data_IF_024904029575
#
_entry.id   IF_024904029575
#
_cell.length_a   1.000
_cell.length_b   1.000
_cell.length_c   1.000
_cell.angle_alpha   90.00
_cell.angle_beta   90.00
_cell.angle_gamma   90.00
#
_symmetry.space_group_name_H-M   'P 1'
#
loop_
_entity.id
_entity.type
_entity.pdbx_description
1 polymer ?
#
# COMPACT_ATOMS: atom_id res chain seq x y z
N UNK A 1 20.64 -6.44 -32.94
CA UNK A 1 21.13 -5.32 -32.31
C UNK A 1 22.73 -6.22 -31.55
N UNK A 2 23.89 -5.72 -31.79
CA UNK A 2 24.67 -6.20 -31.33
C UNK A 2 25.18 -4.76 -29.93
N UNK A 3 26.04 -5.41 -29.46
CA UNK A 3 26.55 -5.03 -28.24
C UNK A 3 27.59 -3.02 -28.56
N UNK A 4 27.89 -2.91 -29.99
CA UNK A 4 28.30 -1.72 -30.19
C UNK A 4 27.38 -1.20 -31.09
N UNK A 5 26.16 -1.23 -31.43
CA UNK A 5 25.24 -0.72 -31.53
C UNK A 5 24.35 -0.43 -30.72
N UNK A 6 23.95 -0.87 -29.45
CA UNK A 6 23.36 -0.80 -28.61
C UNK A 6 23.85 0.65 -27.82
N UNK A 7 25.29 -0.02 -27.24
CA UNK A 7 26.09 1.70 -26.47
C UNK A 7 26.06 2.38 -27.69
N UNK A 8 26.39 2.85 -28.79
CA UNK A 8 26.08 3.99 -29.67
C UNK A 8 24.70 4.28 -29.42
N UNK A 9 23.28 3.65 -29.29
CA UNK A 9 21.77 4.18 -28.98
C UNK A 9 21.44 5.13 -28.01
N UNK A 10 22.10 3.88 -26.94
CA UNK A 10 21.50 3.81 -25.39
C UNK A 10 22.83 3.96 -24.57
N UNK A 11 22.54 5.13 -23.54
CA UNK A 11 23.44 5.20 -22.19
C UNK A 11 23.12 4.35 -21.02
N UNK A 12 24.45 3.52 -20.48
CA UNK A 12 23.55 2.88 -18.87
C UNK A 12 22.90 4.06 -18.53
N UNK A 13 22.08 3.10 -17.38
CA UNK A 13 21.10 3.57 -16.81
C UNK A 13 19.45 3.66 -17.38
N UNK A 14 19.32 3.12 -19.21
CA UNK A 14 17.95 3.66 -19.74
C UNK A 14 17.16 2.19 -19.03
N UNK A 15 15.80 2.61 -18.81
CA UNK A 15 14.81 2.14 -18.48
C UNK A 15 14.64 0.64 -20.14
N UNK A 16 14.47 -0.55 -19.01
CA UNK A 16 14.37 -1.66 -20.17
C UNK A 16 13.53 -2.88 -19.82
N UNK A 17 12.61 -3.42 -19.98
CA UNK A 17 11.99 -4.85 -20.07
C UNK A 17 12.93 -5.99 -20.16
N UNK A 18 13.11 -6.68 -19.38
CA UNK A 18 14.51 -7.74 -19.39
C UNK A 18 13.91 -9.07 -19.27
N UNK A 19 13.73 -9.95 -19.63
CA UNK A 19 13.18 -11.36 -19.47
C UNK A 19 14.59 -12.34 -19.78
N UNK A 20 15.29 -12.50 -18.11
CA UNK A 20 15.98 -14.11 -17.86
C UNK A 20 15.26 -14.92 -18.26
N UNK A 21 16.46 -15.81 -19.10
CA UNK A 21 15.91 -17.21 -20.00
C UNK A 21 15.51 -17.54 -21.04
N UNK A 22 14.10 -16.75 -21.33
CA UNK A 22 13.28 -16.58 -22.16
C UNK A 22 12.23 -15.72 -22.10
N UNK A 23 11.66 -15.10 -23.42
CA UNK A 23 10.62 -14.19 -23.83
C UNK A 23 9.49 -14.83 -23.79
N UNK A 24 8.61 -14.14 -23.44
CA UNK A 24 6.83 -14.58 -23.14
C UNK A 24 6.41 -15.44 -24.40
N UNK A 25 6.92 -14.56 -25.52
CA UNK A 25 6.29 -15.69 -27.02
C UNK A 25 7.34 -16.65 -26.85
N UNK A 26 8.30 -17.44 -26.21
CA UNK A 26 8.92 -18.69 -26.44
C UNK A 26 8.06 -19.61 -25.09
N UNK A 27 8.42 -18.36 -23.64
CA UNK A 27 7.57 -19.73 -22.77
C UNK A 27 6.16 -18.59 -22.06
N UNK A 28 5.29 -19.06 -21.75
CA UNK A 28 4.10 -18.57 -21.30
C UNK A 28 4.81 -18.11 -19.70
N UNK A 29 5.52 -18.64 -19.13
CA UNK A 29 5.71 -18.47 -17.46
C UNK A 29 7.11 -17.70 -17.42
N UNK A 30 7.72 -17.53 -18.71
CA UNK A 30 8.80 -16.43 -18.48
C UNK A 30 8.19 -15.28 -17.86
N UNK A 31 9.07 -14.79 -16.54
CA UNK A 31 9.15 -13.14 -15.86
C UNK A 31 9.60 -12.37 -16.74
N UNK A 32 8.73 -11.25 -16.75
CA UNK A 32 9.31 -10.13 -17.03
C UNK A 32 10.08 -9.41 -15.87
N UNK A 33 11.03 -8.58 -15.70
CA UNK A 33 11.66 -7.70 -15.12
C UNK A 33 11.46 -6.17 -15.60
N UNK A 34 10.79 -5.41 -14.82
CA UNK A 34 10.82 -4.02 -14.95
C UNK A 34 11.88 -3.22 -14.26
N UNK A 35 13.28 -2.66 -14.77
CA UNK A 35 14.14 -2.87 -14.19
C UNK A 35 15.19 -0.95 -15.36
N UNK A 36 16.63 -0.99 -14.97
CA UNK A 36 17.41 -0.27 -15.49
C UNK A 36 18.59 -1.07 -16.01
N UNK A 37 19.23 -0.67 -16.90
CA UNK A 37 20.82 -1.13 -17.49
C UNK A 37 21.75 -0.98 -16.21
N UNK A 38 22.55 -1.73 -15.58
CA UNK A 38 23.43 -0.93 -14.93
C UNK A 38 25.30 -0.88 -15.25
N UNK A 39 24.94 -1.56 -16.45
CA UNK A 39 26.48 -1.55 -17.46
C UNK A 39 26.26 -1.31 -19.05
N UNK A 40 27.55 -1.09 -19.88
CA UNK A 40 27.68 -1.03 -20.90
C UNK A 40 27.15 -2.15 -21.41
N UNK A 41 26.57 -2.70 -23.08
CA UNK A 41 26.80 -3.90 -23.63
C UNK A 41 27.81 -4.75 -24.08
N UNK A 42 28.29 -5.68 -23.82
CA UNK A 42 29.71 -6.37 -23.58
C UNK A 42 29.14 -7.73 -24.72
N UNK A 43 30.34 -8.31 -25.05
CA UNK A 43 30.04 -9.88 -25.77
C UNK A 43 30.96 -11.16 -24.42
N UNK A 44 29.31 -12.20 -23.89
CA UNK A 44 30.11 -13.10 -23.05
C UNK A 44 30.23 -13.89 -24.18
N UNK A 45 31.62 -14.59 -23.72
CA UNK A 45 32.25 -15.70 -24.26
C UNK A 45 32.50 -15.83 -25.55
N UNK A 46 32.63 -14.46 -26.40
CA UNK A 46 32.78 -14.27 -27.66
C UNK A 46 31.47 -14.46 -28.94
N UNK A 47 30.49 -14.88 -28.26
CA UNK A 47 29.32 -15.47 -29.08
C UNK A 47 28.11 -14.49 -28.36
N UNK A 48 27.50 -14.39 -27.36
CA UNK A 48 26.36 -13.64 -26.84
C UNK A 48 26.83 -12.44 -26.44
N UNK A 49 25.78 -11.13 -27.22
CA UNK A 49 25.61 -9.81 -27.06
C UNK A 49 24.93 -9.67 -25.41
N UNK A 50 25.44 -9.28 -24.54
CA UNK A 50 24.65 -9.33 -23.16
C UNK A 50 24.58 -7.90 -22.84
N UNK A 51 23.95 -7.44 -21.54
CA UNK A 51 23.87 -5.90 -20.56
C UNK A 51 23.39 -6.72 -19.47
N UNK A 52 24.00 -6.36 -18.24
CA UNK A 52 23.76 -6.35 -17.10
C UNK A 52 22.23 -4.97 -16.53
N UNK A 53 21.73 -5.75 -15.60
CA UNK A 53 20.33 -5.01 -15.17
C UNK A 53 20.48 -4.83 -13.60
N UNK A 54 19.61 -3.77 -13.74
CA UNK A 54 19.23 -3.99 -11.58
C UNK A 54 18.79 -4.68 -11.23
N UNK A 55 18.51 -5.28 -9.80
CA UNK A 55 18.03 -6.72 -9.10
C UNK A 55 18.51 -7.32 -9.76
N UNK A 56 18.93 -8.00 -10.96
CA UNK A 56 19.33 -9.45 -11.76
C UNK A 56 20.88 -9.98 -11.02
N UNK A 57 21.22 -10.54 -10.87
CA UNK A 57 22.99 -11.27 -10.87
C UNK A 57 23.66 -11.74 -12.19
N UNK A 58 22.69 -12.32 -13.11
CA UNK A 58 23.14 -12.42 -14.24
C UNK A 58 23.15 -11.38 -15.16
N UNK A 59 23.71 -11.89 -16.58
CA UNK A 59 23.53 -11.10 -17.68
C UNK A 59 22.50 -11.72 -18.53
N UNK A 60 21.88 -10.24 -18.95
CA UNK A 60 20.68 -10.75 -20.12
C UNK A 60 21.46 -10.27 -21.44
N UNK A 61 21.18 -11.50 -21.99
CA UNK A 61 21.03 -11.46 -23.74
C UNK A 61 20.21 -10.03 -24.56
N UNK A 62 20.83 -9.60 -25.71
CA UNK A 62 20.36 -8.18 -25.87
C UNK A 62 19.29 -8.62 -26.82
N UNK A 63 19.04 -9.55 -27.17
CA UNK A 63 17.54 -10.32 -27.90
C UNK A 63 16.48 -10.74 -26.63
N UNK A 64 17.14 -10.18 -25.80
CA UNK A 64 15.91 -10.55 -24.27
C UNK A 64 15.97 -9.06 -23.19
N UNK A 65 16.40 -8.16 -24.34
CA UNK A 65 15.75 -6.75 -23.39
C UNK A 65 14.90 -6.06 -24.80
N UNK A 66 14.14 -5.17 -23.83
CA UNK A 66 13.27 -4.21 -25.30
C UNK A 66 13.52 -2.89 -24.14
N UNK A 67 14.16 -1.96 -25.15
CA UNK A 67 14.40 -0.92 -24.40
C UNK A 67 12.76 -0.24 -24.21
N UNK A 68 12.61 0.75 -23.61
CA UNK A 68 11.13 1.51 -23.38
C UNK A 68 11.56 2.74 -22.78
N UNK A 69 10.31 3.89 -22.82
CA UNK A 69 10.39 5.04 -22.64
C UNK A 69 10.64 5.08 -21.14
N UNK A 70 10.53 6.46 -20.44
CA UNK A 70 10.51 6.04 -19.01
C UNK A 70 9.01 6.28 -18.66
N UNK A 71 8.00 7.22 -19.12
CA UNK A 71 6.67 6.75 -19.20
C UNK A 71 6.14 5.28 -18.93
N UNK A 72 6.71 4.43 -20.22
CA UNK A 72 6.27 2.56 -20.18
C UNK A 72 6.68 2.15 -18.69
N UNK A 73 8.11 3.06 -18.70
CA UNK A 73 8.36 2.20 -17.40
C UNK A 73 8.10 2.79 -15.95
N UNK A 74 7.35 3.96 -15.75
CA UNK A 74 6.62 4.03 -14.74
C UNK A 74 5.74 3.49 -14.48
N UNK A 75 4.50 3.47 -15.59
CA UNK A 75 3.29 3.08 -15.87
C UNK A 75 3.67 1.39 -15.38
N UNK A 76 4.77 0.60 -16.00
CA UNK A 76 4.77 -0.87 -15.44
C UNK A 76 5.43 -0.96 -13.99
N UNK A 77 5.90 -0.32 -13.48
CA UNK A 77 6.62 -0.30 -12.29
C UNK A 77 5.41 -0.45 -11.15
N UNK A 78 4.51 0.74 -11.76
CA UNK A 78 3.38 1.16 -10.61
C UNK A 78 2.48 0.20 -11.12
N UNK A 79 2.29 -1.09 -12.04
CA UNK A 79 1.85 -1.83 -11.55
C UNK A 79 2.15 -3.29 -11.25
N UNK A 80 3.25 -3.35 -11.38
CA UNK A 80 4.11 -4.32 -10.45
C UNK A 80 3.62 -4.27 -9.20
N UNK A 81 4.06 -2.87 -8.58
CA UNK A 81 4.11 -2.44 -6.98
C UNK A 81 1.93 -2.73 -6.81
N UNK A 82 1.63 -2.25 -7.28
CA UNK A 82 0.10 -2.85 -7.17
C UNK A 82 -0.49 -4.10 -7.27
N UNK A 83 -0.35 -5.27 -7.97
CA UNK A 83 0.20 -6.37 -7.67
C UNK A 83 1.01 -7.20 -6.81
N UNK A 84 1.78 -6.36 -6.07
CA UNK A 84 3.26 -7.15 -4.89
C UNK A 84 1.94 -6.92 -4.18
N UNK A 85 1.64 -5.24 -3.96
CA UNK A 85 0.78 -5.23 -2.88
C UNK A 85 -0.79 -5.99 -3.05
N UNK A 86 -1.60 -6.37 -4.12
CA UNK A 86 -2.37 -6.94 -4.19
C UNK A 86 -2.18 -8.55 -3.36
N UNK A 87 -1.04 -9.49 -4.02
CA UNK A 87 -0.60 -10.76 -4.05
C UNK A 87 0.04 -11.22 -2.23
N UNK A 88 0.42 -10.05 -1.81
CA UNK A 88 1.27 -10.00 -0.42
C UNK A 88 -0.39 -9.69 0.73
N UNK A 89 -1.65 -9.39 -0.18
CA UNK A 89 -2.87 -8.72 0.40
C UNK A 89 -2.45 -7.48 0.40
N UNK A 90 -3.22 -6.60 0.99
CA UNK A 90 -3.22 -5.58 1.93
C UNK A 90 -3.01 -5.97 3.52
N UNK A 91 -2.01 -6.44 3.61
CA UNK A 91 -1.87 -6.83 5.01
C UNK A 91 -2.01 -5.58 5.37
N UNK A 92 -3.40 -5.07 6.50
CA UNK A 92 -2.94 -3.84 7.04
C UNK A 92 -1.40 -3.98 7.45
N UNK A 93 -0.90 -3.06 7.63
CA UNK A 93 0.80 -2.49 7.93
C UNK A 93 0.51 -2.33 9.27
N UNK A 94 0.75 -3.85 9.96
CA UNK A 94 -0.21 -4.57 11.62
C UNK A 94 0.09 -3.08 12.48
N UNK A 95 -1.30 -2.72 12.57
CA UNK A 95 -1.46 -1.65 13.49
C UNK A 95 -1.14 -2.10 14.95
N UNK A 96 0.24 -2.45 15.03
CA UNK A 96 0.98 -2.30 15.89
C UNK A 96 1.04 -0.84 16.68
N UNK A 97 0.90 -0.51 17.69
CA UNK A 97 0.65 0.53 18.45
C UNK A 97 1.56 1.87 17.56
N UNK A 98 1.00 2.89 17.10
CA UNK A 98 1.28 3.90 16.53
C UNK A 98 2.15 4.15 16.75
N UNK A 99 3.55 4.18 15.54
CA UNK A 99 4.61 4.28 15.98
C UNK A 99 5.19 5.61 16.61
N UNK A 100 5.45 4.90 17.98
CA UNK A 100 5.75 5.78 18.85
C UNK A 100 6.47 7.36 18.46
N UNK A 101 6.06 8.58 18.27
CA UNK A 101 6.57 9.68 17.69
C UNK A 101 8.02 9.66 18.58
N UNK A 102 9.02 9.68 17.45
CA UNK A 102 10.51 9.71 17.89
C UNK A 102 10.32 10.93 19.28
N UNK A 103 10.10 11.30 20.75
CA UNK A 103 10.37 12.32 21.08
C UNK A 103 11.98 12.75 21.14
N UNK A 104 12.43 14.27 21.53
CA UNK A 104 13.04 14.97 21.61
C UNK A 104 14.43 13.89 22.13
N UNK A 105 13.82 13.34 23.24
CA UNK A 105 15.28 12.37 24.18
C UNK A 105 15.50 11.38 23.35
N UNK A 106 14.72 10.70 22.69
CA UNK A 106 14.71 9.29 21.90
C UNK A 106 15.58 10.37 20.69
N UNK A 107 15.81 10.92 20.33
CA UNK A 107 16.33 11.68 18.99
C UNK A 107 17.88 12.33 19.33
N UNK A 108 17.98 12.89 21.07
CA UNK A 108 18.90 13.01 21.19
C UNK A 108 19.57 11.65 21.23
N UNK A 109 19.36 10.64 21.40
CA UNK A 109 19.48 9.66 22.85
C UNK A 109 20.36 8.84 20.75
N UNK A 110 19.67 8.84 20.10
CA UNK A 110 19.83 8.40 18.07
C UNK A 110 21.06 9.08 18.34
N UNK A 111 21.21 10.43 17.89
CA UNK A 111 22.20 11.42 17.63
C UNK A 111 23.76 11.47 18.54
N UNK A 112 23.56 10.86 19.78
CA UNK A 112 24.42 10.64 20.96
C UNK A 112 24.64 9.38 20.70
N UNK A 113 24.15 8.17 20.07
CA UNK A 113 25.09 7.12 19.74
C UNK A 113 25.35 7.01 18.13
N UNK A 114 25.18 7.40 17.38
CA UNK A 114 25.84 8.37 16.05
C UNK A 114 26.70 8.93 16.28
N UNK A 115 27.31 9.69 17.77
CA UNK A 115 28.34 10.37 17.38
C UNK A 115 28.88 9.46 18.23
N UNK A 116 28.72 8.77 19.36
CA UNK A 116 29.77 7.78 19.89
C UNK A 116 30.25 6.30 19.03
N UNK A 117 29.52 6.12 17.88
CA UNK A 117 29.87 5.36 17.23
C UNK A 117 31.15 5.91 15.90
N UNK A 118 30.99 7.32 15.63
CA UNK A 118 31.69 8.41 15.10
C UNK A 118 32.97 8.19 15.87
N UNK A 119 33.17 8.22 16.87
CA UNK A 119 34.10 7.82 17.74
C UNK A 119 35.28 6.58 17.82
N UNK A 120 34.28 5.49 17.80
CA UNK A 120 35.05 4.21 17.78
C UNK A 120 34.81 3.50 15.73
N UNK A 121 36.46 4.18 16.07
CA UNK A 121 37.42 3.70 14.06
C UNK A 121 36.78 2.93 13.55
N UNK A 122 35.35 3.52 12.50
CA UNK A 122 35.23 3.09 11.19
C UNK A 122 36.19 3.34 10.55
N UNK A 123 37.28 3.08 10.25
CA UNK A 123 38.20 2.58 9.31
C UNK A 123 38.02 2.83 7.74
N UNK A 124 37.50 2.80 7.28
CA UNK A 124 37.16 3.48 5.71
C UNK A 124 36.61 5.27 5.74
N UNK A 125 36.85 5.59 5.05
CA UNK A 125 36.51 7.04 4.32
C UNK A 125 34.76 7.01 3.74
N UNK A 126 34.57 5.40 3.13
CA UNK A 126 33.80 5.11 2.45
C UNK A 126 32.13 5.03 3.48
N UNK A 127 32.63 4.30 5.06
CA UNK A 127 31.66 4.15 5.77
C UNK A 127 31.13 5.75 6.11
N UNK A 128 32.20 6.86 6.51
CA UNK A 128 31.48 8.29 6.48
C UNK A 128 31.22 8.85 5.47
N UNK A 129 31.43 8.58 3.94
CA UNK A 129 30.56 9.11 3.65
C UNK A 129 29.29 8.49 3.11
N UNK A 130 29.13 7.15 3.38
CA UNK A 130 27.60 7.01 3.28
C UNK A 130 26.80 7.03 4.01
N UNK A 131 27.51 7.14 5.64
CA UNK A 131 26.51 8.10 6.26
C UNK A 131 25.90 9.34 6.37
N UNK A 132 27.19 10.47 5.86
CA UNK A 132 26.88 11.59 5.16
C UNK A 132 25.76 11.58 4.10
N UNK A 133 25.95 10.82 3.00
CA UNK A 133 24.87 10.75 2.25
C UNK A 133 23.57 10.06 2.82
N UNK A 134 23.37 9.61 3.93
CA UNK A 134 21.63 8.88 4.63
C UNK A 134 21.55 10.16 5.39
N UNK A 135 22.39 11.14 6.19
CA UNK A 135 22.20 12.16 6.64
C UNK A 135 21.46 13.15 5.64
N UNK A 136 21.88 13.75 4.37
CA UNK A 136 21.53 14.51 3.82
C UNK A 136 20.25 14.08 3.21
N UNK A 137 20.43 12.67 2.68
CA UNK A 137 18.69 12.25 2.19
C UNK A 137 17.92 12.78 3.67
N UNK A 138 17.98 12.54 4.81
CA UNK A 138 16.82 12.08 6.04
C UNK A 138 16.37 14.02 6.52
N UNK A 139 17.37 15.37 5.27
CA UNK A 139 17.09 16.47 5.40
C UNK A 139 16.74 16.82 4.08
N UNK A 140 16.73 15.92 3.56
CA UNK A 140 16.16 16.17 1.95
C UNK A 140 14.30 15.67 2.17
N UNK A 141 14.34 14.21 2.82
CA UNK A 141 12.91 14.35 3.71
C UNK A 141 12.40 14.55 4.36
N UNK A 142 13.37 15.61 5.22
CA UNK A 142 12.85 16.53 5.92
C UNK A 142 12.45 17.88 5.35
N UNK A 143 13.40 18.13 3.98
CA UNK A 143 12.74 19.61 3.99
C UNK A 143 11.97 19.53 2.56
N UNK A 144 11.02 17.60 1.96
CA UNK A 144 10.18 17.84 0.92
C UNK A 144 8.97 17.49 1.90
N UNK A 145 9.03 17.27 2.81
CA UNK A 145 7.88 16.28 3.96
C UNK A 145 7.61 16.89 5.10
N UNK A 146 8.10 17.70 5.77
CA UNK A 146 8.69 18.10 7.28
C UNK A 146 7.84 19.11 7.33
N UNK A 147 8.44 20.80 5.81
CA UNK A 147 7.81 21.92 6.21
C UNK A 147 6.52 22.30 5.70
N UNK A 148 6.09 21.75 4.87
CA UNK A 148 4.25 21.62 4.20
C UNK A 148 3.82 20.39 4.42
N UNK A 149 4.14 19.07 4.18
CA UNK A 149 3.45 17.99 4.25
C UNK A 149 2.44 17.87 6.04
N UNK A 150 3.08 18.10 6.73
CA UNK A 150 3.17 18.21 8.03
C UNK A 150 1.61 18.76 8.55
N UNK A 151 1.83 20.14 8.60
CA UNK A 151 0.66 20.99 8.46
C UNK A 151 -0.47 20.61 8.15
N UNK A 152 -0.25 20.12 6.62
CA UNK A 152 -1.03 20.03 5.34
C UNK A 152 -2.04 18.48 6.38
N UNK A 153 -1.09 17.45 6.91
CA UNK A 153 -1.57 16.06 7.10
C UNK A 153 -2.47 16.23 8.55
N UNK A 154 -2.09 17.32 8.90
CA UNK A 154 -2.95 17.61 10.97
C UNK A 154 -3.97 18.56 10.34
N UNK A 155 -4.12 18.92 9.53
CA UNK A 155 -5.41 20.23 8.84
C UNK A 155 -6.27 18.74 8.52
N UNK A 156 -6.05 17.55 7.73
CA UNK A 156 -6.62 16.86 7.32
C UNK A 156 -6.99 15.28 8.52
N UNK A 157 -6.22 15.51 9.41
CA UNK A 157 -6.86 14.73 10.48
C UNK A 157 -7.58 15.28 11.21
N UNK A 158 -7.80 16.47 11.26
CA UNK A 158 -9.12 17.51 11.93
C UNK A 158 -10.06 17.79 11.68
N UNK A 159 -9.67 17.76 10.56
CA UNK A 159 -11.06 17.20 9.19
C UNK A 159 -11.73 16.29 9.72
N UNK A 160 -10.87 15.01 9.81
CA UNK A 160 -11.62 13.63 9.96
C UNK A 160 -11.78 13.49 11.32
N UNK A 161 -11.34 13.59 12.14
CA UNK A 161 -11.55 13.54 13.42
C UNK A 161 -13.01 14.61 13.91
N UNK A 162 -13.00 15.85 13.36
CA UNK A 162 -14.53 16.68 13.02
C UNK A 162 -15.61 15.57 12.19
N UNK A 163 -15.27 14.98 11.28
CA UNK A 163 -15.92 14.34 10.69
C UNK A 163 -16.54 13.07 11.38
N UNK A 164 -15.37 12.23 12.09
CA UNK A 164 -16.07 11.65 12.98
C UNK A 164 -17.17 12.02 14.24
N UNK A 165 -16.88 12.90 14.95
CA UNK A 165 -17.34 13.74 16.04
C UNK A 165 -19.04 13.59 15.32
N UNK A 166 -19.18 14.43 14.24
CA UNK A 166 -20.32 14.89 13.40
C UNK A 166 -20.69 13.36 13.45
N UNK A 167 -20.79 12.19 12.78
CA UNK A 167 -21.16 10.68 12.00
C UNK A 167 -21.26 10.31 13.32
N UNK A 168 -21.12 10.29 14.58
CA UNK A 168 -21.15 9.72 16.22
C UNK A 168 -22.59 10.55 16.29
N UNK A 169 -22.62 11.87 16.33
CA UNK A 169 -23.71 12.60 16.54
C UNK A 169 -24.80 12.15 15.84
N UNK A 170 -24.58 12.02 14.00
CA UNK A 170 -26.09 11.44 13.56
C UNK A 170 -26.23 10.21 13.63
N UNK A 171 -24.80 9.32 14.39
CA UNK A 171 -25.88 7.81 14.70
C UNK A 171 -26.10 7.88 16.36
N UNK A 172 -26.17 9.05 17.09
CA UNK A 172 -26.85 8.97 18.20
C UNK A 172 -28.28 9.37 17.80
N UNK A 173 -28.57 10.38 17.28
CA UNK A 173 -29.81 10.84 16.55
C UNK A 173 -30.63 9.62 16.16
N UNK A 174 -29.92 8.96 15.27
CA UNK A 174 -30.96 7.93 14.32
C UNK A 174 -30.80 6.94 15.05
N UNK A 175 -30.04 6.64 16.04
CA UNK A 175 -30.71 5.06 17.54
C UNK A 175 -31.73 5.95 18.10
N UNK A 176 -31.27 6.89 18.46
CA UNK A 176 -32.77 7.81 19.55
C UNK A 176 -34.45 7.74 18.38
N UNK A 177 -34.51 7.86 17.57
CA UNK A 177 -35.46 7.53 16.51
C UNK A 177 -35.58 6.14 15.94
N UNK A 178 -34.83 5.60 16.08
CA UNK A 178 -35.21 3.90 16.37
C UNK A 178 -35.82 3.25 17.51
N UNK A 179 -35.26 3.61 18.61
CA UNK A 179 -35.94 3.19 19.65
C UNK A 179 -37.15 4.05 20.34
N UNK A 180 -36.80 5.08 19.09
CA UNK A 180 -38.62 5.51 19.78
C UNK A 180 -39.95 4.91 18.65
N UNK A 181 -39.43 4.77 17.50
CA UNK A 181 -40.15 3.65 16.17
C UNK A 181 -40.45 2.53 17.12
N UNK A 182 -39.31 1.85 17.32
CA UNK A 182 -40.00 0.68 18.09
C UNK A 182 -40.61 0.67 19.31
N UNK A 183 -40.55 1.80 20.08
CA UNK A 183 -41.62 1.89 21.08
C UNK A 183 -42.84 2.19 20.38
N UNK A 184 -42.89 3.05 19.56
CA UNK A 184 -44.50 3.12 19.28
C UNK A 184 -45.23 1.60 18.57
N UNK A 185 -44.23 1.08 17.47
CA UNK A 185 -44.36 -0.26 17.10
C UNK A 185 -44.95 -1.02 18.39
N UNK A 186 -44.35 -1.19 19.40
CA UNK A 186 -44.74 -1.96 20.07
C UNK A 186 -46.15 -1.60 21.17
N UNK A 187 -46.60 -0.05 21.22
CA UNK A 187 -47.61 0.14 21.73
C UNK A 187 -48.88 -0.15 20.83
N UNK A 188 -48.71 0.27 19.54
CA UNK A 188 -49.65 -0.19 18.30
C UNK A 188 -50.23 -1.57 18.21
N UNK A 189 -49.14 -2.57 18.47
CA UNK A 189 -49.56 -4.00 18.10
C UNK A 189 -50.10 -4.06 20.02
N UNK A 190 -50.04 -3.78 20.60
CA UNK A 190 -50.50 -4.15 22.17
C UNK A 190 -52.00 -3.58 22.01
N UNK A 191 -52.07 -2.27 21.40
CA UNK A 191 -53.55 -1.62 20.83
C UNK A 191 -54.35 -2.75 20.09
N UNK A 192 -53.46 -3.16 19.05
CA UNK A 192 -54.67 -4.04 18.58
C UNK A 192 -54.40 -5.78 18.91
N UNK A 193 -54.02 -5.96 20.06
CA UNK A 193 -54.59 -6.91 21.08
C UNK A 193 -55.80 -6.57 21.59
N UNK A 194 -55.64 -5.26 22.42
CA UNK A 194 -56.61 -4.72 23.19
C UNK A 194 -58.28 -4.40 22.61
N UNK A 195 -57.87 -4.07 20.87
CA UNK A 195 -59.43 -4.01 20.01
C UNK A 195 -59.80 -5.55 19.54
N UNK A 196 -58.60 -6.77 19.62
CA UNK A 196 -59.61 -8.46 19.68
C UNK A 196 -61.54 -7.94 19.86
N UNK A 197 -61.91 -8.36 19.38
CA UNK A 197 -63.77 -8.51 19.77
C UNK A 197 -63.09 -9.65 20.84
N UNK A 198 -63.73 -9.33 21.75
CA UNK A 198 -63.98 -10.74 23.09
C UNK A 198 -64.78 -11.92 22.09
N UNK A 199 -63.44 -13.02 22.36
CA UNK A 199 -64.42 -14.24 21.58
C UNK A 199 -65.98 -14.50 21.63
N UNK A 200 -66.09 -14.58 20.32
CA UNK A 200 -67.42 -14.88 20.53
C UNK A 200 -67.69 -16.00 21.21
N UNK A 201 -68.64 -15.94 22.24
CA UNK A 201 -68.80 -17.07 23.15
C UNK A 201 -70.26 -17.53 22.21
N UNK A 202 -69.87 -18.67 21.41
CA UNK A 202 -70.45 -19.72 20.85
C UNK A 202 -71.47 -20.21 21.98
N UNK A 203 -72.13 -20.10 22.49
CA UNK A 203 -73.22 -20.63 23.04
C UNK A 203 -73.79 -21.73 22.54
N UNK A 204 -73.48 -22.94 22.75
CA UNK A 204 -73.48 -24.33 22.30
C UNK A 204 -74.67 -24.54 22.50
N UNK A 205 -75.61 -24.34 22.04
CA UNK A 205 -77.47 -24.84 21.84
C UNK A 205 -77.29 -26.27 21.24
N UNK A 206 -77.26 -27.42 22.49
CA UNK A 206 -76.74 -28.85 22.34
C UNK A 206 -77.68 -29.35 21.05
N UNK A 207 -77.82 -29.31 19.59
CA UNK A 207 -78.85 -29.94 19.10
C UNK A 207 -78.72 -31.40 18.99
N UNK A 208 -79.59 -32.26 20.18
CA UNK A 208 -79.48 -33.18 19.92
C UNK A 208 -80.67 -34.28 19.03
N UNK A 209 -79.98 -34.94 18.12
CA UNK A 209 -80.45 -35.57 17.18
C UNK A 209 -80.93 -36.72 17.74
N UNK A 210 -82.36 -36.99 17.81
CA UNK A 210 -83.00 -38.52 18.00
C UNK A 210 -82.68 -39.08 16.82
N UNK A 211 -82.50 -40.42 17.39
CA UNK A 211 -82.36 -41.71 16.05
C UNK A 211 -83.60 -42.12 15.43
#
# INVERSE_FOLDING_TARGET
MNAEQFNALYEVGIPVFAYPGFRPEDDRNARRLVTRTRSVASVLGGHTDVVWVDGHSACIALSHVDVVSEDEFKAARAAETAAAVAALGALPMPAGPEPKRLDDARLKEIKSLLRYETSISFHSARAKESMLLLLAEVEQWRAIYGAEALPGALNRLRHADAEIERLKADNGTLSAALSEALGQAARADAQLDQAQPAPFSVTGEAVSGDE
#
